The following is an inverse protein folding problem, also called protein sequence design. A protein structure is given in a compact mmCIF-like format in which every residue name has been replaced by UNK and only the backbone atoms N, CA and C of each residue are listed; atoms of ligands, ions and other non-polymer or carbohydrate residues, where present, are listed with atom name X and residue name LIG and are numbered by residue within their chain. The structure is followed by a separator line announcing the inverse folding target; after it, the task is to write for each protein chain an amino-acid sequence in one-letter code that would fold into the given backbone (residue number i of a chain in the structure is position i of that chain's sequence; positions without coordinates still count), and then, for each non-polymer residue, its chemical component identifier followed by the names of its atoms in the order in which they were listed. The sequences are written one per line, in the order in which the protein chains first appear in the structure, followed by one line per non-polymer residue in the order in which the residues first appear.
data_IF_125217002585
#
_entry.id   IF_125217002585
#
_cell.length_a   1.000
_cell.length_b   1.000
_cell.length_c   1.000
_cell.angle_alpha   90.00
_cell.angle_beta   90.00
_cell.angle_gamma   90.00
#
_symmetry.space_group_name_H-M   'P 1'
#
loop_
_entity.id
_entity.type
_entity.pdbx_description
1 polymer ?
#
# COMPACT_ATOMS: atom_id res chain seq x y z
N UNK A 1 23.44 -9.90 8.03
CA UNK A 1 22.59 -9.33 7.78
C UNK A 1 22.79 -9.02 5.73
N UNK A 2 21.82 -9.36 4.36
CA UNK A 2 22.63 -9.22 3.48
C UNK A 2 21.52 -8.62 2.80
N UNK A 3 22.30 -6.98 1.90
CA UNK A 3 20.92 -6.93 1.14
C UNK A 3 21.14 -7.85 -0.66
N UNK A 4 20.14 -8.08 -0.76
CA UNK A 4 19.61 -8.62 -2.09
C UNK A 4 19.50 -7.83 -3.23
N UNK A 5 20.20 -7.65 -4.28
CA UNK A 5 20.29 -6.98 -5.69
C UNK A 5 20.74 -7.34 -6.36
N UNK A 6 20.68 -9.10 -6.45
CA UNK A 6 21.05 -9.51 -8.21
C UNK A 6 19.44 -9.83 -8.05
N UNK A 7 18.62 -9.96 -9.69
CA UNK A 7 17.96 -9.94 -9.91
C UNK A 7 17.12 -11.58 -9.73
N UNK A 8 18.09 -12.11 -9.68
CA UNK A 8 17.41 -14.18 -9.56
C UNK A 8 17.20 -13.93 -8.16
N UNK A 9 17.98 -13.47 -7.46
CA UNK A 9 17.94 -13.70 -5.77
C UNK A 9 16.78 -13.09 -5.22
N UNK A 10 16.43 -12.02 -6.50
CA UNK A 10 15.08 -11.26 -5.82
C UNK A 10 13.78 -11.85 -6.78
N UNK A 11 13.88 -12.62 -7.27
CA UNK A 11 12.66 -13.14 -8.16
C UNK A 11 12.56 -14.67 -7.24
N UNK A 12 13.66 -15.38 -6.70
CA UNK A 12 13.85 -16.54 -5.95
C UNK A 12 12.83 -16.07 -4.89
N UNK A 13 12.81 -14.83 -4.10
CA UNK A 13 12.49 -14.38 -2.96
C UNK A 13 11.02 -13.80 -3.27
N UNK A 14 10.69 -13.46 -4.12
CA UNK A 14 9.08 -13.42 -4.39
C UNK A 14 8.34 -14.49 -4.73
N UNK A 15 8.54 -15.75 -5.25
CA UNK A 15 8.18 -17.19 -5.57
C UNK A 15 8.16 -17.71 -4.06
N UNK A 16 9.51 -17.33 -3.02
CA UNK A 16 9.01 -18.25 -1.66
C UNK A 16 8.17 -17.42 -0.47
N UNK A 17 7.80 -15.82 -0.73
CA UNK A 17 7.08 -15.21 -0.28
C UNK A 17 5.50 -15.39 -0.62
N UNK A 18 5.87 -15.69 -2.06
CA UNK A 18 4.31 -15.97 -2.18
C UNK A 18 3.53 -17.50 -1.48
N UNK A 19 4.35 -18.23 -1.28
CA UNK A 19 4.03 -19.41 -0.44
C UNK A 19 3.86 -19.11 0.83
N UNK A 20 4.33 -17.68 1.41
CA UNK A 20 4.05 -17.69 2.53
C UNK A 20 2.57 -16.12 3.12
N UNK A 21 2.07 -16.26 1.78
CA UNK A 21 0.80 -15.19 1.99
C UNK A 21 -0.26 -15.79 2.72
N UNK A 22 -0.94 -14.93 3.48
CA UNK A 22 -0.90 -14.21 3.59
C UNK A 22 -0.43 -13.58 4.46
N UNK A 23 0.44 -13.99 5.11
CA UNK A 23 1.13 -13.56 6.13
C UNK A 23 2.29 -12.51 5.83
N UNK A 24 3.11 -12.71 4.84
CA UNK A 24 4.17 -12.15 4.13
C UNK A 24 3.62 -10.54 2.77
N UNK A 25 2.41 -10.70 3.05
CA UNK A 25 1.60 -9.52 1.92
C UNK A 25 2.76 -8.41 1.99
N UNK A 26 2.97 -7.59 3.11
CA UNK A 26 3.80 -6.64 2.68
C UNK A 26 4.82 -6.18 2.26
N UNK A 27 5.63 -7.07 2.64
CA UNK A 27 7.37 -7.54 1.96
C UNK A 27 6.87 -8.20 0.61
N UNK A 28 5.99 -8.99 0.19
CA UNK A 28 5.47 -9.35 -1.24
C UNK A 28 5.02 -8.18 -1.37
N UNK A 29 4.38 -7.56 -1.73
CA UNK A 29 4.26 -6.27 -2.77
C UNK A 29 5.60 -5.14 -2.72
N UNK A 30 6.28 -4.76 -1.39
CA UNK A 30 7.61 -4.29 -1.75
C UNK A 30 8.81 -4.87 -3.20
N UNK A 31 8.53 -6.81 -2.34
CA UNK A 31 9.33 -7.23 -3.95
C UNK A 31 9.05 -7.10 -5.07
N UNK A 32 7.58 -7.38 -5.26
CA UNK A 32 7.25 -7.11 -6.82
C UNK A 32 7.63 -5.69 -7.12
N UNK A 33 7.41 -4.97 -6.61
CA UNK A 33 7.46 -3.45 -6.79
C UNK A 33 9.35 -3.29 -7.59
N UNK A 34 10.22 -4.10 -6.48
CA UNK A 34 11.43 -3.92 -6.57
C UNK A 34 11.84 -4.79 -7.96
N UNK A 35 11.33 -5.63 -8.24
CA UNK A 35 11.19 -6.10 -9.54
C UNK A 35 10.69 -5.68 -10.83
N UNK A 36 9.44 -4.63 -10.42
CA UNK A 36 8.77 -4.37 -11.63
C UNK A 36 9.81 -2.66 -11.51
N UNK A 37 10.88 -2.71 -11.81
CA UNK A 37 11.44 -1.24 -11.68
C UNK A 37 12.14 -0.48 -11.02
N UNK A 38 11.40 -0.82 -9.54
CA UNK A 38 11.75 -0.15 -8.36
C UNK A 38 11.59 1.28 -8.06
N UNK A 39 10.00 1.77 -8.37
CA UNK A 39 9.45 3.47 -8.31
C UNK A 39 10.14 3.45 -7.36
N UNK A 40 9.95 3.00 -6.20
CA UNK A 40 10.15 3.80 -4.69
C UNK A 40 11.29 3.63 -4.11
N UNK A 41 12.14 3.47 -4.66
CA UNK A 41 13.57 2.99 -4.34
C UNK A 41 13.85 2.16 -3.26
N UNK A 42 13.58 0.92 -2.78
CA UNK A 42 13.18 0.25 -2.00
C UNK A 42 14.70 -0.54 -1.73
N UNK A 43 15.19 -1.17 -0.57
CA UNK A 43 15.92 -2.56 -0.84
C UNK A 43 15.50 -3.48 -0.13
N UNK A 44 15.79 -4.65 -0.12
CA UNK A 44 15.51 -6.18 0.64
C UNK A 44 16.59 -6.51 1.18
N UNK A 45 16.30 -6.80 2.65
CA UNK A 45 17.72 -7.05 3.59
C UNK A 45 17.39 -8.56 4.44
N UNK A 46 17.93 -9.26 4.32
CA UNK A 46 17.34 -10.93 4.95
C UNK A 46 18.67 -11.20 5.80
N UNK A 47 17.99 -11.74 6.72
CA UNK A 47 19.40 -12.34 7.79
C UNK A 47 20.64 -13.01 7.45
N UNK A 48 20.09 -14.08 6.66
CA UNK A 48 20.97 -15.12 5.56
C UNK A 48 20.59 -15.26 4.35
N UNK A 49 20.90 -15.69 3.84
CA UNK A 49 20.37 -16.07 1.92
C UNK A 49 21.32 -17.45 1.38
N UNK A 50 21.01 -18.93 1.46
CA UNK A 50 19.58 -18.64 1.02
C UNK A 50 17.96 -19.03 1.79
N UNK A 51 18.02 -19.56 3.03
CA UNK A 51 17.56 -19.67 3.96
C UNK A 51 17.87 -18.81 4.89
N UNK A 52 16.77 -17.65 4.88
CA UNK A 52 16.13 -16.82 5.93
C UNK A 52 14.98 -17.01 6.73
N UNK A 53 15.40 -16.59 7.85
CA UNK A 53 14.31 -16.56 8.88
C UNK A 53 14.02 -14.97 9.11
N UNK A 54 14.67 -14.28 8.55
CA UNK A 54 14.29 -12.84 8.73
C UNK A 54 13.97 -11.90 7.45
N UNK A 55 13.25 -11.58 6.92
CA UNK A 55 13.29 -9.94 5.33
C UNK A 55 12.59 -8.73 5.66
N UNK A 56 13.48 -7.72 5.52
CA UNK A 56 12.84 -6.70 5.43
C UNK A 56 12.67 -5.68 4.08
N UNK A 57 12.08 -4.97 3.73
CA UNK A 57 11.65 -3.96 2.72
C UNK A 57 11.90 -2.55 3.29
N UNK A 58 12.74 -1.98 3.20
CA UNK A 58 13.28 -0.55 3.27
C UNK A 58 13.99 0.73 2.27
N UNK A 59 13.42 1.99 2.04
CA UNK A 59 13.74 2.60 1.79
C UNK A 59 15.41 2.35 1.46
N UNK A 60 16.32 2.82 0.29
CA UNK A 60 17.65 2.20 -0.17
C UNK A 60 18.30 3.90 0.73
N UNK A 61 19.41 3.40 0.82
CA UNK A 61 20.37 4.56 1.65
C UNK A 61 19.43 5.04 2.90
N UNK A 62 18.80 4.50 3.38
CA UNK A 62 18.09 5.27 4.89
C UNK A 62 19.15 4.60 5.92
N UNK A 63 20.29 5.24 5.57
CA UNK A 63 20.84 4.69 7.50
C UNK A 63 19.70 5.88 8.41
N UNK A 64 19.40 5.25 9.12
CA UNK A 64 18.64 5.69 10.25
C UNK A 64 18.97 6.94 11.22
N UNK A 65 19.29 7.84 10.07
CA UNK A 65 20.24 9.18 11.00
C UNK A 65 18.82 10.05 11.50
N UNK A 66 17.63 9.66 11.68
CA UNK A 66 16.76 10.21 12.01
C UNK A 66 17.24 9.78 13.93
N UNK A 67 17.11 10.59 14.37
CA UNK A 67 16.47 11.01 16.02
C UNK A 67 15.70 9.71 16.80
N UNK A 68 16.06 8.94 17.37
CA UNK A 68 14.88 7.87 17.79
C UNK A 68 14.18 7.99 18.90
N UNK A 69 14.08 9.10 18.86
CA UNK A 69 13.15 9.95 20.17
C UNK A 69 11.44 10.31 19.30
N UNK A 70 11.65 10.43 18.38
CA UNK A 70 10.32 10.65 17.36
C UNK A 70 9.71 9.40 17.51
N UNK A 71 10.09 8.29 17.50
CA UNK A 71 9.93 6.94 17.56
C UNK A 71 8.63 6.24 18.66
N UNK A 72 9.01 7.44 20.45
CA UNK A 72 8.51 6.99 21.24
C UNK A 72 7.15 7.57 21.58
N UNK A 73 6.81 8.38 20.34
CA UNK A 73 5.50 9.59 20.99
C UNK A 73 4.44 8.94 19.63
N UNK A 74 3.95 7.68 20.64
CA UNK A 74 2.87 6.96 19.64
C UNK A 74 3.28 6.38 18.76
N UNK A 75 2.41 4.87 18.48
CA UNK A 75 2.65 4.03 17.40
C UNK A 75 1.78 4.81 15.96
N UNK A 76 3.36 5.42 15.76
CA UNK A 76 3.81 6.14 14.23
C UNK A 76 4.36 5.19 13.62
N UNK A 77 3.41 3.93 12.90
CA UNK A 77 4.37 3.30 11.99
C UNK A 77 5.18 4.30 10.98
N UNK A 78 6.59 4.06 11.42
CA UNK A 78 7.66 4.92 10.39
C UNK A 78 6.95 4.50 8.97
N UNK A 79 6.86 5.93 7.80
CA UNK A 79 6.21 5.03 6.80
C UNK A 79 8.05 5.28 5.78
N UNK A 80 7.36 3.42 5.79
CA UNK A 80 8.92 2.84 5.29
C UNK A 80 9.42 1.23 5.68
N UNK A 81 8.83 1.11 7.32
CA UNK A 81 9.43 0.05 7.32
C UNK A 81 8.46 -1.12 7.73
N UNK A 82 8.30 -2.26 6.68
CA UNK A 82 7.53 -3.27 7.60
C UNK A 82 8.86 -4.43 8.27
N UNK A 83 8.34 -4.75 9.29
CA UNK A 83 9.42 -6.15 9.33
C UNK A 83 8.05 -7.30 9.65
N UNK A 84 8.16 -8.43 8.72
CA UNK A 84 7.86 -9.35 8.80
C UNK A 84 8.64 -10.58 9.63
N UNK A 85 8.39 -10.52 10.85
CA UNK A 85 8.88 -11.40 11.94
C UNK A 85 7.97 -12.76 11.56
N UNK A 86 8.91 -14.01 11.18
CA UNK A 86 7.95 -15.46 11.50
C UNK A 86 8.51 -16.06 13.11
N UNK A 87 7.73 -14.88 13.73
CA UNK A 87 7.74 -15.54 15.06
C UNK A 87 6.46 -16.84 15.68
N UNK A 88 6.49 -17.66 16.10
CA UNK A 88 5.83 -18.78 16.37
C UNK A 88 4.64 -17.88 16.99
N UNK A 89 3.41 -18.54 17.39
CA UNK A 89 2.21 -18.19 17.88
C UNK A 89 2.36 -18.65 19.20
N UNK A 90 3.19 -18.06 20.39
CA UNK A 90 3.03 -18.18 21.52
C UNK A 90 3.30 -16.75 22.68
N UNK A 91 2.11 -16.52 23.10
CA UNK A 91 2.16 -15.61 24.31
C UNK A 91 2.14 -14.04 24.23
N UNK A 92 1.20 -13.27 23.47
CA UNK A 92 1.19 -11.96 24.17
C UNK A 92 -0.61 -11.64 24.15
N UNK A 93 -0.84 -11.96 25.53
CA UNK A 93 -2.22 -11.16 26.23
C UNK A 93 -1.97 -9.66 26.08
N UNK A 94 -2.82 -8.86 25.80
CA UNK A 94 -2.26 -7.33 25.67
C UNK A 94 -3.23 -6.73 24.81
N UNK A 95 -4.18 -6.09 26.01
CA UNK A 95 -5.48 -5.37 25.45
C UNK A 95 -5.40 -4.01 24.93
N UNK A 96 -5.20 -3.78 23.25
CA UNK A 96 -5.24 -2.50 23.16
C UNK A 96 -5.73 -2.89 21.72
N UNK A 97 -7.04 -2.63 21.27
CA UNK A 97 -7.57 -2.28 20.38
C UNK A 97 -7.91 -1.26 19.58
N UNK A 98 -7.27 -0.47 19.39
CA UNK A 98 -7.47 0.85 18.14
C UNK A 98 -7.83 0.45 17.46
N UNK A 99 -9.05 0.62 17.03
CA UNK A 99 -10.12 0.45 15.91
C UNK A 99 -9.73 0.46 14.53
N UNK A 100 -9.06 -0.30 13.84
CA UNK A 100 -9.13 -0.47 12.91
C UNK A 100 -10.51 -1.22 12.42
N UNK A 101 -11.12 -0.48 11.60
CA UNK A 101 -11.75 -0.87 10.78
C UNK A 101 -11.50 -1.89 10.44
N UNK A 102 -11.40 -3.03 10.49
CA UNK A 102 -11.61 -4.32 9.89
C UNK A 102 -12.32 -3.84 8.59
N UNK A 103 -11.68 -4.17 7.36
CA UNK A 103 -12.57 -4.54 6.08
C UNK A 103 -12.62 -5.82 6.20
N UNK A 104 -13.76 -5.97 6.65
CA UNK A 104 -14.74 -7.60 7.02
C UNK A 104 -13.52 -8.28 5.93
N UNK A 105 -12.84 -9.32 6.49
CA UNK A 105 -12.43 -10.73 5.43
C UNK A 105 -13.89 -11.24 4.79
N UNK A 106 -14.54 -10.33 3.96
CA UNK A 106 -15.28 -10.68 2.53
C UNK A 106 -14.31 -12.13 1.85
N UNK A 107 -14.67 -13.18 2.81
CA UNK A 107 -14.50 -14.58 2.58
C UNK A 107 -15.02 -14.68 0.99
N UNK A 108 -14.00 -13.99 0.28
CA UNK A 108 -14.18 -14.57 -1.17
C UNK A 108 -12.40 -15.52 -1.41
N UNK A 109 -13.04 -16.37 -1.48
CA UNK A 109 -12.28 -17.83 -1.81
C UNK A 109 -11.32 -17.21 -3.25
N UNK A 110 -10.13 -18.09 -3.30
CA UNK A 110 -9.36 -17.64 -4.22
C UNK A 110 -10.31 -18.17 -5.76
N UNK A 111 -11.17 -17.62 -5.93
CA UNK A 111 -12.80 -18.17 -6.97
C UNK A 111 -12.90 -17.11 -8.02
N UNK A 112 -12.17 -17.18 -9.40
CA UNK A 112 -12.77 -16.57 -10.33
C UNK A 112 -13.70 -15.39 -9.92
N UNK A 113 -12.76 -14.07 -10.33
CA UNK A 113 -13.48 -12.88 -10.54
C UNK A 113 -13.79 -12.93 -11.76
N UNK A 114 -15.25 -13.04 -11.78
CA UNK A 114 -16.08 -12.91 -12.69
C UNK A 114 -15.95 -11.20 -12.91
N UNK A 115 -15.69 -10.91 -13.97
CA UNK A 115 -15.39 -9.54 -14.22
C UNK A 115 -16.88 -8.76 -13.97
N UNK A 116 -16.67 -8.31 -12.91
CA UNK A 116 -17.73 -7.17 -12.14
C UNK A 116 -17.11 -5.89 -12.57
N UNK A 117 -18.25 -5.86 -14.04
CA UNK A 117 -18.46 -4.67 -14.43
C UNK A 117 -18.99 -3.60 -13.28
N UNK A 118 -18.24 -3.02 -12.83
CA UNK A 118 -18.64 -2.00 -11.77
C UNK A 118 -18.45 -0.36 -12.84
N UNK A 119 -19.73 -0.14 -13.02
CA UNK A 119 -19.76 1.32 -13.82
C UNK A 119 -19.60 2.68 -13.20
N UNK A 120 -18.95 3.54 -13.24
CA UNK A 120 -19.16 5.01 -12.28
C UNK A 120 -20.72 5.62 -12.69
N UNK A 121 -20.96 6.25 -11.21
CA UNK A 121 -22.51 6.67 -12.00
C UNK A 121 -22.66 7.84 -12.96
N UNK A 122 -23.92 7.90 -13.15
CA UNK A 122 -23.74 8.92 -14.38
C UNK A 122 -23.23 10.55 -13.77
N UNK A 123 -21.86 10.87 -15.07
CA UNK A 123 -21.69 11.94 -15.03
C UNK A 123 -20.32 11.93 -14.28
N UNK A 124 -19.57 10.73 -13.87
CA UNK A 124 -18.81 10.90 -12.95
C UNK A 124 -17.73 9.52 -14.22
N UNK A 125 -16.55 9.99 -14.16
CA UNK A 125 -15.47 9.27 -14.89
C UNK A 125 -14.14 8.44 -14.08
N UNK A 126 -13.67 7.78 -14.35
CA UNK A 126 -12.49 6.91 -14.07
C UNK A 126 -11.39 8.18 -14.63
N UNK A 127 -10.66 8.47 -13.90
CA UNK A 127 -9.54 9.46 -14.55
C UNK A 127 -8.17 9.26 -13.16
N UNK A 128 -7.32 10.46 -13.29
CA UNK A 128 -6.15 10.13 -12.52
C UNK A 128 -6.05 11.75 -11.80
N UNK A 129 -4.77 11.34 -10.35
CA UNK A 129 -5.08 12.98 -9.83
C UNK A 129 -3.86 12.73 -10.68
N UNK A 130 -3.00 14.36 -10.32
CA UNK A 130 -1.93 15.26 -10.83
C UNK A 130 -1.37 15.69 -9.73
N UNK A 131 -0.07 15.87 -9.50
CA UNK A 131 0.75 16.92 -8.61
C UNK A 131 0.26 17.81 -7.62
N UNK A 132 -0.96 19.01 -8.88
CA UNK A 132 -1.62 19.43 -8.03
C UNK A 132 -2.88 19.70 -6.73
N UNK A 133 -3.31 17.92 -6.79
CA UNK A 133 -4.27 17.64 -5.73
C UNK A 133 -3.39 17.03 -4.84
N UNK A 134 -2.11 17.40 -4.50
CA UNK A 134 -1.18 16.97 -2.96
C UNK A 134 -1.62 17.47 -1.95
N UNK A 135 -2.31 18.54 -2.33
CA UNK A 135 -2.55 19.53 -0.90
C UNK A 135 -4.22 19.14 -0.81
N UNK A 136 -5.31 19.15 -1.42
CA UNK A 136 -6.30 17.68 -1.16
C UNK A 136 -5.93 16.78 -0.34
N UNK A 137 -5.23 15.93 -1.18
CA UNK A 137 -4.83 14.75 -0.69
C UNK A 137 -4.39 15.08 0.74
N UNK A 138 -3.34 15.80 1.19
CA UNK A 138 -2.89 15.97 2.34
C UNK A 138 -4.15 16.37 3.32
N UNK A 139 -4.78 17.24 3.09
CA UNK A 139 -5.77 17.90 4.03
C UNK A 139 -6.93 16.96 4.40
N UNK A 140 -7.26 15.83 3.26
CA UNK A 140 -8.45 14.99 3.36
C UNK A 140 -7.76 13.81 4.02
N UNK A 141 -6.26 13.52 4.53
CA UNK A 141 -6.04 12.31 4.75
C UNK A 141 -6.01 12.42 6.65
N UNK A 142 -6.22 11.19 7.26
CA UNK A 142 -6.39 11.35 9.00
C UNK A 142 -5.01 12.04 8.90
N UNK A 143 -3.75 10.96 9.06
CA UNK A 143 -2.35 11.51 8.76
C UNK A 143 -2.17 12.52 9.01
N UNK A 144 -2.84 13.24 7.31
CA UNK A 144 -1.76 14.11 6.80
C UNK A 144 -2.25 15.50 7.43
N UNK A 145 -1.92 17.09 6.98
CA UNK A 145 -2.12 18.44 7.75
C UNK A 145 -0.45 18.67 7.88
N UNK A 146 0.97 18.10 7.70
CA UNK A 146 1.88 18.38 7.60
C UNK A 146 3.06 18.36 6.30
N UNK A 147 4.02 18.67 6.56
CA UNK A 147 4.80 19.01 5.24
C UNK A 147 5.63 17.92 5.01
N UNK A 148 5.72 16.65 5.98
CA UNK A 148 6.01 15.49 5.81
C UNK A 148 4.98 14.67 5.36
N UNK A 149 3.85 14.58 5.23
CA UNK A 149 2.75 14.02 4.69
C UNK A 149 2.69 14.13 3.68
N UNK A 150 2.48 15.69 3.57
CA UNK A 150 2.78 16.18 2.08
C UNK A 150 3.94 15.60 1.10
N UNK A 151 5.13 15.67 1.92
CA UNK A 151 5.99 14.91 0.81
C UNK A 151 5.93 13.50 0.46
N UNK A 152 5.27 12.67 1.46
CA UNK A 152 5.26 11.63 1.67
C UNK A 152 4.09 11.35 -0.05
N UNK A 153 2.77 11.87 0.59
CA UNK A 153 1.89 11.93 -0.73
C UNK A 153 2.03 11.84 -1.74
N UNK A 154 2.97 13.41 -2.37
CA UNK A 154 3.65 13.85 -3.43
C UNK A 154 4.48 12.68 -4.20
N UNK A 155 5.32 12.26 -3.05
CA UNK A 155 6.03 10.40 -3.69
C UNK A 155 5.24 9.86 -4.49
N UNK A 156 4.22 9.07 -3.18
CA UNK A 156 3.62 7.93 -3.73
C UNK A 156 2.72 8.43 -5.32
N UNK A 157 2.19 9.39 -5.27
CA UNK A 157 1.34 9.77 -6.06
C UNK A 157 1.92 9.95 -7.72
N UNK A 158 3.30 10.07 -7.65
CA UNK A 158 4.18 10.59 -9.06
C UNK A 158 4.89 9.32 -8.90
N UNK A 159 5.03 7.83 -8.30
CA UNK A 159 5.89 7.01 -8.65
C UNK A 159 4.36 5.45 -8.86
N UNK A 160 3.38 5.35 -7.54
CA UNK A 160 2.82 4.32 -8.18
C UNK A 160 1.51 4.87 -8.40
N UNK A 161 0.69 3.65 -9.02
CA UNK A 161 -0.80 3.52 -9.50
C UNK A 161 -1.51 4.18 -8.63
N UNK A 162 -2.69 4.87 -8.98
CA UNK A 162 -3.88 5.45 -8.04
C UNK A 162 -4.84 5.14 -9.28
N UNK A 163 -6.31 5.39 -8.39
CA UNK A 163 -7.58 5.51 -8.94
C UNK A 163 -8.20 6.61 -8.62
N UNK A 164 -8.36 7.62 -9.44
CA UNK A 164 -9.79 8.46 -9.16
C UNK A 164 -11.13 8.91 -9.78
N UNK A 165 -11.80 8.96 -9.24
CA UNK A 165 -13.20 9.32 -10.29
C UNK A 165 -13.09 10.83 -10.11
N UNK A 166 -13.49 11.61 -11.12
CA UNK A 166 -13.61 13.02 -11.32
C UNK A 166 -15.32 12.60 -12.02
N UNK A 167 -15.55 14.13 -11.63
CA UNK A 167 -17.20 14.40 -11.95
C UNK A 167 -16.86 15.11 -13.41
N UNK A 168 -18.04 15.57 -13.95
CA UNK A 168 -18.01 16.47 -15.64
C UNK A 168 -17.26 17.51 -15.74
N UNK A 169 -16.72 18.12 -14.66
CA UNK A 169 -15.62 19.16 -14.48
C UNK A 169 -14.31 18.58 -14.72
N UNK A 170 -14.26 17.50 -14.33
CA UNK A 170 -13.03 16.76 -13.54
C UNK A 170 -12.58 16.79 -12.47
N UNK A 171 -13.24 17.20 -11.91
CA UNK A 171 -12.62 17.41 -10.61
C UNK A 171 -12.77 16.21 -9.82
N UNK A 172 -11.96 15.59 -8.61
CA UNK A 172 -11.31 14.89 -8.24
C UNK A 172 -12.95 14.41 -7.19
N UNK A 173 -13.36 13.17 -7.00
CA UNK A 173 -14.92 12.94 -5.78
C UNK A 173 -14.57 11.98 -5.25
N UNK A 174 -13.73 11.03 -5.90
CA UNK A 174 -13.19 9.66 -4.97
C UNK A 174 -11.97 9.61 -5.21
N UNK A 175 -10.90 8.75 -4.67
CA UNK A 175 -10.05 8.06 -5.24
C UNK A 175 -9.60 7.12 -4.04
N UNK A 176 -8.45 6.55 -4.42
CA UNK A 176 -7.56 5.46 -3.76
C UNK A 176 -6.09 5.11 -4.58
N UNK A 177 -5.33 6.00 -3.54
CA UNK A 177 -3.78 5.84 -3.63
C UNK A 177 -3.23 4.50 -3.71
N UNK A 178 -1.88 4.07 -4.26
CA UNK A 178 -0.96 2.74 -3.93
C UNK A 178 0.31 3.01 -3.16
N UNK A 179 0.79 2.51 -2.00
CA UNK A 179 1.88 2.52 -1.60
C UNK A 179 3.31 1.81 -1.97
N UNK A 180 4.18 1.98 -1.50
CA UNK A 180 5.81 1.22 -1.77
C UNK A 180 5.05 -0.38 -1.48
N UNK A 181 4.47 -0.74 -0.93
CA UNK A 181 3.97 -2.23 -0.52
C UNK A 181 2.89 -2.53 -1.38
N UNK A 182 2.40 -1.82 -2.37
CA UNK A 182 1.49 -2.46 -3.39
C UNK A 182 0.03 -2.51 -2.19
N UNK A 183 -0.19 -1.98 -0.96
CA UNK A 183 -0.70 -1.34 -0.30
C UNK A 183 -1.86 -0.15 -0.71
N UNK A 184 -3.30 -0.70 -0.54
CA UNK A 184 -4.23 0.33 -1.38
C UNK A 184 -4.38 1.44 0.20
N UNK A 185 -4.08 2.63 -0.06
CA UNK A 185 -3.61 3.62 0.73
C UNK A 185 -4.52 4.94 0.50
N UNK A 186 -4.87 5.52 1.45
CA UNK A 186 -5.36 6.68 1.59
C UNK A 186 -6.75 6.91 0.66
N UNK A 187 -7.55 6.01 0.96
CA UNK A 187 -8.87 5.68 0.36
C UNK A 187 -9.89 7.15 0.76
N UNK A 188 -10.76 7.88 -0.02
CA UNK A 188 -11.47 9.07 0.33
C UNK A 188 -12.59 9.15 -0.74
N UNK A 189 -13.82 9.63 -0.32
CA UNK A 189 -14.40 9.76 -1.21
C UNK A 189 -15.20 11.58 -0.05
N UNK A 190 -15.31 12.74 -1.24
CA UNK A 190 -15.30 13.71 -0.86
C UNK A 190 -17.21 13.67 0.29
N UNK A 191 -17.40 14.39 1.13
CA UNK A 191 -18.52 14.59 2.01
C UNK A 191 -19.85 14.30 0.99
N UNK A 192 -19.85 15.48 0.34
CA UNK A 192 -21.10 15.58 -0.01
C UNK A 192 -21.47 14.61 -1.63
N UNK A 193 -20.42 13.85 -1.86
CA UNK A 193 -20.40 12.69 -2.95
C UNK A 193 -20.86 11.52 -2.46
N UNK A 194 -20.34 11.16 -0.65
CA UNK A 194 -20.91 9.94 -0.28
C UNK A 194 -22.33 8.96 -0.55
N UNK A 195 -22.14 8.16 -0.17
CA UNK A 195 -23.20 7.13 -0.26
C UNK A 195 -23.87 6.88 -1.72
N UNK A 196 -22.77 6.94 -2.71
CA UNK A 196 -23.57 6.89 -4.11
C UNK A 196 -22.47 6.19 -4.53
N UNK A 197 -22.00 5.15 -3.66
CA UNK A 197 -21.10 4.13 -4.73
C UNK A 197 -19.96 3.64 -5.27
N UNK A 198 -18.87 5.60 -5.25
CA UNK A 198 -18.09 6.10 -5.86
C UNK A 198 -16.50 4.77 -5.30
N UNK A 199 -16.61 4.44 -3.86
CA UNK A 199 -15.52 4.20 -3.31
C UNK A 199 -15.10 3.02 -3.39
N UNK A 200 -16.55 1.98 -3.57
CA UNK A 200 -16.67 0.34 -4.46
C UNK A 200 -15.99 0.33 -6.21
N UNK A 201 -16.49 1.01 -6.63
CA UNK A 201 -15.96 1.64 -7.88
C UNK A 201 -14.45 1.83 -7.86
N UNK A 202 -13.90 2.82 -7.33
CA UNK A 202 -12.61 3.27 -7.52
C UNK A 202 -11.91 1.99 -6.58
N UNK A 203 -12.47 1.12 -5.47
CA UNK A 203 -11.49 0.24 -5.37
C UNK A 203 -11.48 -0.83 -5.92
N UNK A 204 -12.77 -0.98 -6.69
CA UNK A 204 -12.74 -2.29 -7.75
C UNK A 204 -11.67 -2.14 -8.78
N UNK A 205 -12.04 -0.96 -9.42
CA UNK A 205 -11.04 -0.43 -10.48
C UNK A 205 -9.17 -0.91 -10.46
N UNK A 206 -9.18 -0.42 -8.81
CA UNK A 206 -8.14 -0.24 -8.30
C UNK A 206 -7.34 -1.78 -7.95
N UNK A 207 -8.55 -2.93 -7.83
CA UNK A 207 -8.31 -3.98 -7.47
C UNK A 207 -7.45 -4.95 -8.79
N UNK A 208 -8.77 -4.75 -10.02
CA UNK A 208 -8.34 -4.78 -11.49
C UNK A 208 -7.12 -4.74 -11.47
N UNK A 209 -6.56 -3.37 -11.50
CA UNK A 209 -5.00 -3.10 -12.60
C UNK A 209 -4.21 -3.60 -11.35
N UNK A 210 -4.48 -3.74 -10.34
CA UNK A 210 -3.63 -4.43 -9.38
C UNK A 210 -3.09 -5.91 -9.81
N UNK A 211 -4.24 -6.86 -9.94
CA UNK A 211 -4.14 -7.96 -10.63
C UNK A 211 -3.40 -8.60 -12.02
N UNK A 212 -3.81 -7.27 -12.70
CA UNK A 212 -3.24 -6.83 -14.19
C UNK A 212 -1.99 -7.35 -13.94
N UNK A 213 -1.12 -6.49 -12.91
CA UNK A 213 0.04 -6.48 -13.11
C UNK A 213 0.73 -7.81 -11.37
N UNK A 214 0.01 -8.29 -11.49
CA UNK A 214 0.34 -9.93 -10.69
C UNK A 214 0.34 -9.40 -9.30
N UNK A 215 -0.51 -7.99 -8.45
CA UNK A 215 -0.33 -7.66 -7.29
C UNK A 215 -1.38 -8.38 -6.36
N UNK A 216 -1.46 -8.88 -5.35
CA UNK A 216 -2.48 -9.25 -4.43
C UNK A 216 -3.05 -8.04 -3.98
N UNK A 217 -4.58 -7.98 -3.61
CA UNK A 217 -5.58 -6.69 -3.23
C UNK A 217 -5.48 -6.68 -1.96
N UNK A 218 -5.10 -5.83 -1.03
CA UNK A 218 -4.89 -5.74 0.08
C UNK A 218 -5.09 -4.42 0.65
N UNK A 219 -5.50 -4.07 2.48
CA UNK A 219 -6.01 -2.53 2.39
C UNK A 219 -6.44 -2.60 3.71
#
# INVERSE_FOLDING_TARGET
MKILTCPAQLQRLEEILRKSLPLALPVFGAVLNINRGNPGHFEVVVDKWPEFGAVLARPSGEVASGDMRDCRRGVTRCPGTCQVCSEHPEELGGTGVGNWGCWGALGMGVGCWGTLEVWPAPGVRVGSLSPSHVDLLNDTWPYGGNARSRRFLAEILGRFPQVCLQDGSGQPVAWVLTDHFGTGTHSYTLPEQRRRGHMQVALTVAAQRAHARGFPTFG
#
